data_IF_938011114495
#
_entry.id   IF_938011114495
#
_cell.length_a   1.000
_cell.length_b   1.000
_cell.length_c   1.000
_cell.angle_alpha   90.00
_cell.angle_beta   90.00
_cell.angle_gamma   90.00
#
_symmetry.space_group_name_H-M   'P 1'
#
loop_
_entity.id
_entity.type
_entity.pdbx_description
1 polymer ?
#
# COMPACT_ATOMS: atom_id res chain seq x y z
N UNK A 1 10.53 -3.18 10.46
CA UNK A 1 9.19 -2.48 9.75
C UNK A 1 8.75 -1.08 9.93
N UNK A 2 8.36 -0.53 8.45
CA UNK A 2 8.62 0.36 8.42
C UNK A 2 6.97 1.24 8.47
N UNK A 3 6.89 2.54 9.10
CA UNK A 3 5.43 2.77 9.48
C UNK A 3 5.12 3.76 8.54
N UNK A 4 4.12 3.61 7.50
CA UNK A 4 3.49 4.13 6.96
C UNK A 4 2.16 5.61 7.80
N UNK A 5 1.86 4.62 8.54
CA UNK A 5 0.52 5.56 9.38
C UNK A 5 0.87 5.06 10.97
N UNK A 6 0.17 6.17 11.65
CA UNK A 6 0.50 6.26 12.88
C UNK A 6 -0.83 6.35 13.73
N UNK A 7 -1.76 6.15 15.13
CA UNK A 7 -2.75 6.67 15.52
C UNK A 7 -3.36 7.71 15.33
N UNK A 8 -2.29 8.66 15.25
CA UNK A 8 -2.41 10.13 14.94
C UNK A 8 -3.32 11.14 13.91
N UNK A 9 -2.80 9.84 12.88
CA UNK A 9 -3.19 9.72 11.53
C UNK A 9 -4.78 9.48 11.33
N UNK A 10 -5.40 8.91 12.10
CA UNK A 10 -7.14 8.11 12.18
C UNK A 10 -7.75 9.15 13.28
N UNK A 11 -6.87 10.21 14.22
CA UNK A 11 -7.24 11.50 14.88
C UNK A 11 -9.16 11.59 15.12
N UNK A 12 -8.90 12.33 13.20
CA UNK A 12 -10.08 12.87 12.88
C UNK A 12 -11.13 11.66 12.28
N UNK A 13 -10.73 10.79 12.43
CA UNK A 13 -11.81 9.89 11.61
C UNK A 13 -13.04 9.12 12.38
N UNK A 14 -13.76 8.63 11.53
CA UNK A 14 -15.02 8.58 12.27
C UNK A 14 -15.13 6.59 12.42
N UNK A 15 -14.31 6.09 11.87
CA UNK A 15 -13.79 4.75 12.23
C UNK A 15 -12.90 4.74 13.76
N UNK A 16 -13.45 4.27 14.57
CA UNK A 16 -12.25 3.70 15.64
C UNK A 16 -11.31 2.54 15.16
N UNK A 17 -10.08 2.98 14.96
CA UNK A 17 -8.76 2.32 14.52
C UNK A 17 -7.95 1.86 15.73
N UNK A 18 -7.72 0.51 16.43
CA UNK A 18 -6.82 0.38 17.22
C UNK A 18 -5.33 0.03 16.48
N UNK A 19 -4.57 0.27 17.58
CA UNK A 19 -3.24 -0.58 17.26
C UNK A 19 -2.72 -1.10 16.86
N UNK A 20 -3.29 -2.51 16.74
CA UNK A 20 -3.61 -4.06 16.05
C UNK A 20 -3.84 -3.58 14.85
N UNK A 21 -5.09 -3.11 14.38
CA UNK A 21 -5.60 -2.37 13.08
C UNK A 21 -3.91 -1.63 12.33
N UNK A 22 -3.61 -0.66 12.95
CA UNK A 22 -2.24 -0.14 12.77
C UNK A 22 -1.34 -0.81 12.24
N UNK A 23 -1.00 -1.39 13.07
CA UNK A 23 0.32 -2.62 12.50
C UNK A 23 0.01 -3.63 11.69
N UNK A 24 -1.41 -4.37 11.69
CA UNK A 24 -2.12 -5.23 10.07
C UNK A 24 -2.00 -4.21 8.68
N UNK A 25 -1.98 -2.81 8.88
CA UNK A 25 -2.17 -2.01 8.07
C UNK A 25 -0.77 -1.71 7.39
N UNK A 26 0.06 -1.29 8.11
CA UNK A 26 1.94 -1.20 8.00
C UNK A 26 1.91 -2.74 7.75
N UNK A 27 1.64 -3.57 7.91
CA UNK A 27 2.54 -4.87 7.62
C UNK A 27 1.88 -5.16 6.01
N UNK A 28 0.67 -4.90 5.73
CA UNK A 28 0.18 -4.82 4.29
C UNK A 28 0.74 -4.18 3.47
N UNK A 29 1.29 -2.71 3.51
CA UNK A 29 1.84 -2.19 2.88
C UNK A 29 3.28 -2.67 2.32
N UNK A 30 4.20 -3.14 3.42
CA UNK A 30 4.89 -3.53 3.26
C UNK A 30 5.14 -5.06 2.66
N UNK A 31 4.21 -6.00 2.45
CA UNK A 31 3.80 -7.20 1.70
C UNK A 31 3.24 -6.65 0.53
N UNK A 32 2.77 -5.75 -0.04
CA UNK A 32 2.37 -4.73 -1.09
C UNK A 32 3.61 -4.18 -1.79
N UNK A 33 4.43 -3.48 -1.48
CA UNK A 33 6.01 -3.30 -1.59
C UNK A 33 6.90 -4.87 -2.08
N UNK A 34 6.74 -5.42 -1.17
CA UNK A 34 7.61 -6.94 -1.29
C UNK A 34 6.78 -7.91 -2.60
N UNK A 35 5.75 -7.86 -2.96
CA UNK A 35 5.23 -7.99 -3.91
C UNK A 35 5.63 -7.61 -5.41
N UNK A 36 5.98 -6.11 -5.47
CA UNK A 36 6.68 -5.31 -6.44
C UNK A 36 7.83 -5.22 -6.40
N UNK A 37 8.71 -6.04 -5.58
CA UNK A 37 10.14 -6.36 -5.51
C UNK A 37 10.79 -4.94 -4.90
N UNK A 38 9.92 -4.33 -4.39
CA UNK A 38 10.54 -3.27 -3.32
C UNK A 38 10.74 -3.54 -2.07
N UNK A 39 11.70 -2.92 -1.50
CA UNK A 39 11.48 -3.26 -0.08
C UNK A 39 11.59 -2.17 0.97
N UNK A 40 10.61 -1.84 1.50
CA UNK A 40 10.52 -0.07 2.13
C UNK A 40 11.94 0.05 2.90
N UNK A 41 12.53 -0.58 3.71
CA UNK A 41 14.42 -0.57 4.04
C UNK A 41 14.96 0.00 3.00
N UNK A 42 14.96 0.17 1.52
CA UNK A 42 15.43 0.74 0.38
C UNK A 42 15.45 1.81 0.68
N UNK A 43 14.27 2.38 0.59
CA UNK A 43 13.25 3.48 0.05
C UNK A 43 12.99 4.05 1.11
N UNK A 44 13.56 5.23 2.31
CA UNK A 44 13.00 5.64 2.92
C UNK A 44 12.32 7.00 2.48
N UNK A 45 12.22 7.31 1.45
CA UNK A 45 11.00 8.15 1.25
C UNK A 45 9.67 7.45 0.47
N UNK A 46 9.79 6.63 0.43
CA UNK A 46 8.60 5.70 0.62
C UNK A 46 7.44 5.81 1.72
N UNK A 47 8.33 6.22 2.73
CA UNK A 47 7.36 6.53 3.54
C UNK A 47 6.62 7.73 3.77
N UNK A 48 7.25 8.58 2.80
CA UNK A 48 6.33 9.67 2.71
C UNK A 48 5.71 9.66 1.73
N UNK A 49 5.00 8.97 0.60
CA UNK A 49 4.17 8.78 -0.54
C UNK A 49 2.66 8.78 0.19
N UNK A 50 2.21 9.59 -0.57
CA UNK A 50 0.61 9.70 -0.52
C UNK A 50 0.00 8.42 -0.86
N UNK A 51 0.54 8.02 -1.84
CA UNK A 51 -0.64 6.63 -1.95
C UNK A 51 -0.54 5.24 -1.21
N UNK A 52 0.77 5.57 -0.74
CA UNK A 52 1.38 4.59 0.11
C UNK A 52 0.51 4.47 1.70
N UNK A 53 0.61 5.85 2.20
CA UNK A 53 -0.25 6.45 3.51
C UNK A 53 -1.86 5.90 3.21
N UNK A 54 -2.39 6.26 1.83
CA UNK A 54 -3.59 6.06 1.79
C UNK A 54 -4.16 4.81 1.96
N UNK A 55 -3.04 3.54 1.14
CA UNK A 55 -3.27 2.55 1.01
C UNK A 55 -3.20 1.70 2.44
N UNK A 56 -2.24 2.19 3.08
CA UNK A 56 -2.22 1.56 4.99
C UNK A 56 -3.85 2.55 5.68
N UNK A 57 -4.20 3.44 5.18
CA UNK A 57 -5.09 4.20 6.00
C UNK A 57 -6.44 3.43 5.28
N UNK A 58 -6.76 3.08 4.25
CA UNK A 58 -7.83 2.34 3.73
C UNK A 58 -8.05 0.67 4.22
N UNK A 59 -6.68 0.06 4.01
CA UNK A 59 -6.41 -1.11 4.96
C UNK A 59 -6.89 -1.24 6.22
N UNK A 60 -6.42 0.02 6.95
CA UNK A 60 -7.23 0.03 8.88
C UNK A 60 -8.47 0.11 8.96
N UNK A 61 -9.09 0.70 8.04
CA UNK A 61 -10.50 1.08 7.97
C UNK A 61 -11.06 0.02 7.59
N UNK A 62 -11.03 -0.73 6.86
CA UNK A 62 -11.32 -1.99 6.52
C UNK A 62 -11.03 -3.31 7.90
N UNK A 63 -9.95 -3.54 7.86
CA UNK A 63 -9.82 -4.49 9.45
C UNK A 63 -10.73 -3.65 10.51
N UNK A 64 -10.59 -2.70 10.60
CA UNK A 64 -11.54 -2.60 11.45
C UNK A 64 -13.19 -2.20 11.69
N UNK A 65 -13.50 -1.83 10.18
CA UNK A 65 -15.03 -2.40 10.04
C UNK A 65 -15.26 -3.93 9.72
N UNK A 66 -14.20 -4.89 9.75
CA UNK A 66 -14.48 -6.04 9.61
C UNK A 66 -14.49 -6.58 11.44
N UNK A 67 -13.67 -6.39 11.88
CA UNK A 67 -13.14 -6.78 13.62
C UNK A 67 -14.98 -6.47 13.61
N UNK A 68 -15.05 -5.23 14.13
CA UNK A 68 -16.31 -4.08 14.54
C UNK A 68 -17.66 -5.24 14.08
N UNK A 69 -17.99 -5.23 13.01
CA UNK A 69 -18.94 -5.91 12.34
C UNK A 69 -18.97 -7.94 12.52
N UNK A 70 -18.09 -8.10 12.53
CA UNK A 70 -17.48 -9.70 12.70
C UNK A 70 -18.02 -10.08 14.48
N UNK A 71 -18.55 -8.92 15.24
CA UNK A 71 -18.88 -9.60 16.78
C UNK A 71 -20.83 -8.86 16.23
N UNK A 72 -20.97 -8.27 15.74
CA UNK A 72 -22.36 -8.02 15.34
C UNK A 72 -23.80 -8.83 14.87
N UNK A 73 -22.92 -10.05 13.99
CA UNK A 73 -23.97 -10.70 13.63
C UNK A 73 -25.05 -10.18 12.00
N UNK A 74 -24.83 -9.15 11.95
CA UNK A 74 -25.54 -8.42 11.21
C UNK A 74 -24.66 -8.87 9.11
N UNK A 75 -25.14 -8.98 9.23
CA UNK A 75 -24.19 -9.80 8.15
C UNK A 75 -24.52 -8.56 6.29
N UNK A 76 -25.75 -8.23 6.66
CA UNK A 76 -26.22 -7.40 5.19
C UNK A 76 -25.29 -6.06 5.57
N UNK A 77 -25.22 -5.39 6.33
CA UNK A 77 -24.85 -4.13 6.37
C UNK A 77 -22.83 -4.22 6.01
N UNK A 78 -22.58 -5.19 7.10
CA UNK A 78 -21.50 -5.66 7.01
C UNK A 78 -20.90 -6.22 5.33
N UNK A 79 -21.26 -6.47 4.50
CA UNK A 79 -20.98 -7.41 3.35
C UNK A 79 -20.71 -6.08 2.58
N UNK A 80 -21.54 -5.22 2.56
CA UNK A 80 -22.34 -4.06 1.70
C UNK A 80 -20.65 -3.02 2.00
N UNK A 81 -20.76 -2.38 3.55
CA UNK A 81 -19.25 -1.64 3.80
C UNK A 81 -17.83 -2.69 3.36
N UNK A 82 -18.07 -3.50 3.92
CA UNK A 82 -16.67 -4.50 3.52
C UNK A 82 -16.19 -4.48 2.01
N UNK A 83 -17.47 -5.24 1.19
CA UNK A 83 -16.89 -4.66 -0.19
C UNK A 83 -16.74 -3.57 -0.65
N UNK A 84 -17.00 -2.37 -0.21
CA UNK A 84 -16.71 -1.03 -0.90
C UNK A 84 -15.52 -0.90 -0.31
N UNK A 85 -15.01 -1.27 0.88
CA UNK A 85 -13.60 -1.28 1.10
C UNK A 85 -12.51 -1.81 0.89
N UNK A 86 -13.17 -3.08 0.20
CA UNK A 86 -11.98 -3.93 -0.39
C UNK A 86 -12.15 -3.52 -1.48
N UNK A 87 -12.99 -2.76 -2.54
CA UNK A 87 -12.84 -2.26 -3.73
C UNK A 87 -12.05 -1.09 -3.92
N UNK A 88 -12.37 -0.32 -3.06
CA UNK A 88 -11.17 0.92 -3.18
C UNK A 88 -9.79 0.34 -2.85
N UNK A 89 -9.27 -0.80 -1.77
CA UNK A 89 -8.12 -0.78 -1.34
C UNK A 89 -7.66 -1.81 -2.62
N UNK A 90 -8.71 -2.69 -3.73
CA UNK A 90 -8.18 -3.06 -4.66
C UNK A 90 -7.55 -2.22 -5.36
N UNK A 91 -8.73 -0.98 -6.08
CA UNK A 91 -8.49 0.07 -7.23
C UNK A 91 -7.23 0.96 -6.37
N UNK A 92 -6.65 1.20 -4.78
CA UNK A 92 -5.80 2.00 -4.30
C UNK A 92 -4.38 1.03 -4.66
N UNK A 93 -4.69 0.21 -4.68
CA UNK A 93 -2.94 -1.09 -5.45
C UNK A 93 -2.92 -0.89 -6.40
N UNK A 94 -4.23 -1.60 -7.17
CA UNK A 94 -3.71 -0.93 -8.43
C UNK A 94 -3.01 -0.42 -9.18
N UNK A 95 -3.46 1.45 -8.33
CA UNK A 95 -2.44 2.24 -9.02
C UNK A 95 -1.39 2.54 -8.10
N UNK A 96 -1.10 2.19 -7.35
CA UNK A 96 0.05 1.81 -6.61
C UNK A 96 0.91 1.03 -7.54
N UNK A 97 1.60 1.26 -9.08
CA UNK A 97 2.35 1.12 -9.64
C UNK A 97 3.77 1.39 -9.13
N UNK A 98 5.26 1.10 -9.75
CA UNK A 98 6.50 1.22 -9.57
C UNK A 98 6.77 2.81 -10.09
N UNK A 99 6.14 3.65 -11.06
CA UNK A 99 6.17 4.18 -12.05
C UNK A 99 5.11 5.88 -10.92
N UNK A 100 4.32 4.95 -10.36
CA UNK A 100 3.43 5.61 -9.35
C UNK A 100 4.79 6.35 -8.05
N UNK A 101 5.15 5.20 -7.90
CA UNK A 101 5.98 4.85 -6.46
C UNK A 101 7.37 5.86 -6.87
N UNK A 102 7.84 7.06 -7.91
CA UNK A 102 8.70 7.31 -8.68
C UNK A 102 9.94 5.90 -8.46
N UNK A 103 9.62 5.05 -8.56
CA UNK A 103 10.64 4.22 -8.41
C UNK A 103 10.66 3.71 -10.39
N UNK A 104 10.45 4.63 -11.03
CA UNK A 104 11.35 4.15 -12.73
C UNK A 104 12.33 3.06 -12.27
N UNK A 105 11.83 1.70 -12.73
CA UNK A 105 13.10 0.91 -12.93
C UNK A 105 13.79 2.03 -13.96
N UNK A 106 15.29 2.24 -13.96
CA UNK A 106 15.93 2.39 -14.25
C UNK A 106 16.35 1.31 -15.25
N UNK A 107 15.53 0.87 -15.90
CA UNK A 107 15.70 -0.39 -16.97
C UNK A 107 17.26 -0.13 -16.97
N UNK A 108 18.14 -0.87 -16.87
CA UNK A 108 19.76 -1.28 -16.63
C UNK A 108 20.18 -0.72 -17.95
N UNK A 109 20.42 0.67 -18.02
CA UNK A 109 20.51 1.17 -19.60
C UNK A 109 21.55 0.06 -20.09
N UNK A 110 20.90 -0.47 -21.15
CA UNK A 110 21.47 -1.70 -22.07
C UNK A 110 22.68 -0.70 -22.75
N UNK A 111 23.75 -0.63 -22.44
CA UNK A 111 24.74 0.30 -22.81
C UNK A 111 24.54 -0.34 -24.26
N UNK A 112 24.41 0.58 -25.01
CA UNK A 112 24.38 0.34 -26.74
C UNK A 112 25.99 -0.06 -26.91
N UNK A 113 26.47 -1.35 -26.74
CA UNK A 113 27.98 -1.78 -27.20
C UNK A 113 27.57 -1.28 -28.51
N UNK A 114 28.25 -0.16 -28.34
CA UNK A 114 28.50 0.77 -29.98
C UNK A 114 29.92 -0.74 -30.45
N UNK A 115 29.52 -1.41 -31.07
CA UNK A 115 30.39 -2.78 -31.92
C UNK A 115 31.49 -1.54 -33.05
N UNK A 116 32.28 -1.56 -32.80
CA UNK A 116 32.96 -0.52 -34.29
C UNK A 116 33.28 -1.17 -35.17
N UNK A 117 32.25 -1.05 -36.20
CA UNK A 117 32.52 -1.65 -37.46
C UNK A 117 33.75 -1.21 -38.75
N UNK A 118 34.88 -2.19 -38.24
CA UNK A 118 35.80 -2.24 -38.79
C UNK A 118 36.08 -2.95 -40.07
N UNK A 119 35.99 -2.04 -41.54
CA UNK A 119 35.80 -2.60 -42.62
C UNK A 119 37.29 -2.99 -42.89
N UNK A 120 37.13 -4.30 -43.16
CA UNK A 120 37.91 -4.78 -43.77
C UNK A 120 38.25 -5.34 -44.98
#
# INVERSE_FOLDING_TARGET
MTEFVTLTDFEDSPVSVGEEAVKRANLYVERVLSKLGVSASLFPHLKDNPHLKELARVYAYYISVVDYYAGDGSESEYNEKVKSYKELLTKTENSITLESLGLTQSSPSVGFATFPIRRG
#
